data_IF_190960717290
#
_entry.id   IF_190960717290
#
_cell.length_a   1.000
_cell.length_b   1.000
_cell.length_c   1.000
_cell.angle_alpha   90.00
_cell.angle_beta   90.00
_cell.angle_gamma   90.00
#
_symmetry.space_group_name_H-M   'P 1'
#
loop_
_entity.id
_entity.type
_entity.pdbx_description
1 polymer ?
#
# COMPACT_ATOMS: atom_id res chain seq x y z
N UNK A 1 -6.59 26.15 10.05
CA UNK A 1 -7.38 25.11 9.84
C UNK A 1 -6.84 23.67 10.02
N UNK A 2 -7.96 22.69 10.10
CA UNK A 2 -7.45 21.24 10.14
C UNK A 2 -8.11 20.59 9.47
N UNK A 3 -7.59 19.78 8.35
CA UNK A 3 -8.37 18.54 7.35
C UNK A 3 -7.99 17.20 7.81
N UNK A 4 -9.03 16.56 7.27
CA UNK A 4 -9.15 15.02 7.78
C UNK A 4 -9.52 14.38 6.67
N UNK A 5 -8.70 12.95 7.06
CA UNK A 5 -9.38 12.31 5.49
C UNK A 5 -10.66 11.63 5.56
N UNK A 6 -11.28 11.65 4.41
CA UNK A 6 -13.03 10.99 4.23
C UNK A 6 -12.87 9.59 4.47
N UNK A 7 -13.82 9.06 4.68
CA UNK A 7 -13.98 7.41 4.44
C UNK A 7 -13.36 6.99 2.84
N UNK A 8 -14.31 7.45 1.84
CA UNK A 8 -13.80 7.73 0.80
C UNK A 8 -12.16 7.63 0.07
N UNK A 9 -11.76 8.00 1.23
CA UNK A 9 -10.09 8.39 0.52
C UNK A 9 -9.42 7.24 0.98
N UNK A 10 -10.00 6.26 1.69
CA UNK A 10 -8.81 5.16 2.50
C UNK A 10 -9.56 4.31 2.29
N UNK A 11 -9.13 3.14 1.59
CA UNK A 11 -9.00 1.86 1.17
C UNK A 11 -8.32 0.73 1.75
N UNK A 12 -8.76 -0.39 2.39
CA UNK A 12 -7.74 -1.54 2.01
C UNK A 12 -7.23 -2.25 1.12
N UNK A 13 -6.07 -2.80 0.74
CA UNK A 13 -5.75 -3.33 -0.36
C UNK A 13 -6.60 -4.87 -0.65
N UNK A 14 -5.99 -5.48 -1.75
CA UNK A 14 -6.77 -6.61 -2.44
C UNK A 14 -7.04 -7.91 -1.37
N UNK A 15 -8.20 -8.34 -1.33
CA UNK A 15 -8.16 -10.08 -0.53
C UNK A 15 -7.64 -10.56 -1.87
N UNK A 16 -7.16 -11.93 -1.58
CA UNK A 16 -7.39 -12.87 -2.52
C UNK A 16 -8.04 -13.85 -1.76
N UNK A 17 -8.92 -14.48 -2.54
CA UNK A 17 -9.71 -15.95 -2.29
C UNK A 17 -8.61 -17.41 -1.84
N UNK A 18 -6.88 -17.23 -2.19
CA UNK A 18 -6.00 -18.10 -2.66
C UNK A 18 -5.11 -17.15 -3.09
N UNK A 19 -3.83 -16.69 -2.79
CA UNK A 19 -2.92 -15.90 -3.05
C UNK A 19 -1.76 -17.31 -3.94
N UNK A 20 -1.76 -18.39 -3.12
CA UNK A 20 -0.42 -19.22 -3.52
C UNK A 20 -0.98 -20.69 -2.70
N UNK A 21 -0.39 -21.52 -3.00
CA UNK A 21 -0.52 -23.04 -2.49
C UNK A 21 0.23 -22.68 -1.02
N UNK A 22 -0.46 -23.16 0.00
CA UNK A 22 -0.32 -22.99 1.37
C UNK A 22 -0.23 -24.76 1.66
N UNK A 23 0.22 -25.07 2.64
CA UNK A 23 0.58 -26.24 3.22
C UNK A 23 -1.21 -27.27 3.18
N UNK A 24 -2.04 -26.57 3.69
CA UNK A 24 -3.36 -26.85 3.64
C UNK A 24 -3.78 -27.45 2.19
N UNK A 25 -3.91 -25.99 1.52
CA UNK A 25 -4.04 -25.98 0.18
C UNK A 25 -3.14 -27.68 -0.72
N UNK A 26 -2.03 -27.34 -0.16
CA UNK A 26 -1.09 -28.58 -0.29
C UNK A 26 -1.86 -30.17 -0.72
N UNK A 27 -2.35 -30.64 0.61
CA UNK A 27 -2.72 -31.21 1.22
C UNK A 27 -4.13 -31.32 0.08
N UNK A 28 -5.06 -30.69 -0.15
CA UNK A 28 -6.15 -30.35 -0.64
C UNK A 28 -5.74 -31.37 -2.27
N UNK A 29 -4.87 -30.69 -3.06
CA UNK A 29 -4.59 -30.40 -4.11
C UNK A 29 -3.73 -31.60 -4.69
N UNK A 30 -2.83 -31.77 -3.66
CA UNK A 30 -2.01 -33.55 -4.11
C UNK A 30 -0.63 -33.01 -4.49
N UNK A 31 0.05 -34.45 -5.19
CA UNK A 31 1.26 -34.17 -5.51
C UNK A 31 1.98 -33.30 -6.49
N UNK A 32 0.72 -33.49 -7.55
CA UNK A 32 1.28 -33.09 -9.11
C UNK A 32 1.84 -31.28 -8.76
N UNK A 33 1.50 -30.63 -7.38
CA UNK A 33 1.88 -29.05 -6.97
C UNK A 33 2.65 -28.75 -5.91
N UNK A 34 2.91 -27.87 -5.65
CA UNK A 34 4.15 -27.61 -4.81
C UNK A 34 3.80 -26.31 -4.03
N UNK A 35 3.97 -26.52 -2.19
CA UNK A 35 4.34 -25.03 -1.73
C UNK A 35 4.65 -23.70 -2.73
N UNK A 36 3.96 -22.53 -2.26
CA UNK A 36 4.35 -21.42 -2.57
C UNK A 36 4.27 -21.25 -4.18
N UNK A 37 3.56 -22.70 -4.78
CA UNK A 37 3.22 -21.88 -6.22
C UNK A 37 1.92 -20.97 -6.08
N UNK A 38 2.20 -19.98 -7.52
CA UNK A 38 1.12 -18.91 -7.35
C UNK A 38 -0.25 -19.29 -8.00
N UNK A 39 -1.16 -19.04 -6.96
CA UNK A 39 -2.99 -19.05 -7.61
C UNK A 39 -2.77 -18.00 -8.57
N UNK A 40 -3.37 -16.57 -7.60
CA UNK A 40 -4.12 -15.46 -8.00
C UNK A 40 -2.12 -14.73 -7.93
N UNK A 41 -1.28 -14.91 -7.16
CA UNK A 41 -0.65 -13.76 -7.48
C UNK A 41 1.17 -14.93 -7.81
N UNK A 42 1.17 -14.00 -9.21
CA UNK A 42 2.21 -14.88 -9.78
C UNK A 42 3.73 -14.18 -9.75
N UNK A 43 4.62 -15.05 -9.96
CA UNK A 43 6.36 -14.28 -10.06
C UNK A 43 6.21 -14.42 -11.98
N UNK A 44 7.10 -13.71 -12.36
CA UNK A 44 7.40 -13.07 -13.84
C UNK A 44 7.57 -14.33 -14.25
N UNK A 45 8.16 -15.61 -13.80
CA UNK A 45 8.45 -16.80 -14.32
C UNK A 45 7.08 -17.44 -14.55
N UNK A 46 6.18 -17.59 -13.49
CA UNK A 46 4.93 -17.99 -13.65
C UNK A 46 4.25 -17.52 -14.63
N UNK A 47 4.14 -16.71 -15.02
CA UNK A 47 3.21 -15.22 -16.04
C UNK A 47 4.11 -16.36 -17.26
N UNK A 48 5.55 -16.29 -17.36
CA UNK A 48 5.96 -16.49 -19.06
C UNK A 48 5.53 -17.76 -18.85
N UNK A 49 5.34 -19.59 -18.41
CA UNK A 49 5.04 -20.28 -18.34
C UNK A 49 3.84 -20.26 -18.44
N UNK A 50 2.35 -19.46 -18.31
CA UNK A 50 1.12 -19.16 -19.28
C UNK A 50 0.84 -19.18 -19.87
N UNK A 51 1.86 -18.87 -21.21
CA UNK A 51 2.08 -18.31 -22.48
C UNK A 51 0.86 -17.31 -22.76
N UNK A 52 0.62 -16.20 -21.75
CA UNK A 52 -1.00 -15.47 -22.23
C UNK A 52 -1.04 -15.17 -23.42
N UNK A 53 -2.42 -14.90 -23.68
CA UNK A 53 -2.41 -14.05 -24.92
C UNK A 53 -2.35 -12.53 -25.05
N UNK A 54 -2.58 -11.51 -25.80
CA UNK A 54 -2.38 -10.11 -25.37
C UNK A 54 -3.47 -9.63 -24.72
N UNK A 55 -4.68 -10.20 -25.20
CA UNK A 55 -6.30 -10.13 -24.53
C UNK A 55 -5.95 -10.57 -22.22
N UNK A 56 -5.44 -11.56 -22.19
CA UNK A 56 -5.00 -11.84 -21.34
C UNK A 56 -4.36 -10.96 -20.17
N UNK A 57 -3.53 -10.98 -21.03
CA UNK A 57 -2.46 -9.78 -20.13
C UNK A 57 -2.73 -8.72 -19.48
N UNK A 58 -3.76 -8.05 -19.94
CA UNK A 58 -4.64 -6.99 -19.64
C UNK A 58 -5.46 -7.37 -17.97
N UNK A 59 -5.71 -8.08 -17.73
CA UNK A 59 -5.83 -8.96 -16.40
C UNK A 59 -4.71 -8.85 -15.34
N UNK A 60 -3.55 -8.67 -15.97
CA UNK A 60 -2.69 -8.78 -14.92
C UNK A 60 -2.24 -7.09 -14.61
N UNK A 61 -2.23 -7.11 -13.00
CA UNK A 61 -1.82 -6.08 -13.04
C UNK A 61 -0.49 -5.97 -11.93
N UNK A 62 0.59 -4.99 -11.47
CA UNK A 62 1.57 -5.34 -10.94
C UNK A 62 1.14 -5.05 -9.49
N UNK A 63 1.19 -6.03 -8.45
CA UNK A 63 1.83 -6.04 -6.83
C UNK A 63 2.56 -5.84 -6.25
N UNK A 64 2.72 -5.42 -5.92
CA UNK A 64 4.20 -4.74 -4.77
C UNK A 64 3.64 -5.95 -3.48
N UNK A 65 4.84 -5.77 -2.97
CA UNK A 65 5.16 -6.41 -1.23
C UNK A 65 5.65 -5.31 -0.49
N UNK A 66 5.82 -5.84 0.79
CA UNK A 66 6.56 -5.08 2.01
C UNK A 66 7.72 -5.36 1.32
N UNK A 67 8.80 -6.02 0.81
CA UNK A 67 10.12 -6.37 0.28
C UNK A 67 10.71 -4.99 -0.73
N UNK A 68 9.31 -4.15 -1.40
CA UNK A 68 9.01 -3.31 -2.20
C UNK A 68 9.19 -1.93 -1.60
N UNK A 69 8.47 -1.97 -0.30
CA UNK A 69 7.60 -0.86 0.17
C UNK A 69 8.42 -0.38 1.29
N UNK A 70 8.75 1.12 1.48
CA UNK A 70 9.65 1.76 2.29
C UNK A 70 9.23 2.99 2.67
N UNK A 71 9.41 3.34 4.00
CA UNK A 71 9.49 4.54 4.45
C UNK A 71 9.33 5.61 3.49
N UNK A 72 8.55 6.66 2.90
CA UNK A 72 8.86 7.60 1.72
C UNK A 72 8.50 6.92 0.64
N UNK A 73 9.31 5.66 0.44
CA UNK A 73 9.50 5.34 -1.19
C UNK A 73 9.03 4.08 -1.39
N UNK A 74 8.32 3.64 -2.89
CA UNK A 74 8.42 2.53 -3.26
C UNK A 74 9.22 2.06 -4.57
N UNK A 75 9.69 1.54 -4.33
CA UNK A 75 10.06 0.21 -5.75
C UNK A 75 9.63 0.29 -7.07
N UNK A 76 10.07 1.15 -7.85
CA UNK A 76 9.15 0.77 -9.19
C UNK A 76 9.08 -0.42 -9.82
N UNK A 77 9.63 -1.85 -9.40
CA UNK A 77 10.12 -2.81 -9.78
C UNK A 77 9.06 -3.76 -9.12
N UNK A 78 8.40 -4.79 -9.82
CA UNK A 78 7.24 -5.77 -9.16
C UNK A 78 8.15 -6.59 -9.73
N UNK A 79 7.62 -8.10 -7.90
CA UNK A 79 8.03 -9.31 -8.57
C UNK A 79 7.21 -10.20 -8.65
N UNK A 80 5.91 -9.58 -8.62
CA UNK A 80 4.85 -10.48 -8.61
C UNK A 80 3.78 -9.66 -9.36
N UNK A 81 2.81 -10.40 -9.95
CA UNK A 81 1.49 -10.27 -11.08
C UNK A 81 0.40 -10.48 -10.22
N UNK A 82 -0.56 -9.51 -9.75
CA UNK A 82 -1.78 -10.50 -9.56
C UNK A 82 -3.12 -10.47 -11.02
N UNK A 83 -3.97 -11.75 -10.96
CA UNK A 83 -5.02 -12.07 -11.79
C UNK A 83 -5.94 -11.23 -11.58
N UNK A 84 -5.99 -10.04 -11.74
CA UNK A 84 -6.93 -8.88 -10.88
C UNK A 84 -8.71 -9.21 -12.28
N UNK A 85 -8.68 -9.45 -10.96
CA UNK A 85 -10.25 -10.08 -11.35
C UNK A 85 -11.84 -9.53 -10.70
N UNK A 86 -12.52 -8.88 -11.49
CA UNK A 86 -13.82 -8.02 -10.06
C UNK A 86 -14.57 -9.62 -9.66
N UNK A 87 -15.69 -8.66 -9.13
CA UNK A 87 -17.28 -9.72 -8.77
C UNK A 87 -17.67 -9.78 -10.18
N UNK A 88 -17.38 -9.34 -11.27
CA UNK A 88 -18.34 -10.20 -12.68
C UNK A 88 -17.55 -11.53 -13.32
N UNK A 89 -16.70 -11.84 -12.10
CA UNK A 89 -16.06 -12.98 -12.54
C UNK A 89 -16.57 -14.15 -11.97
N UNK A 90 -17.51 -13.59 -11.11
CA UNK A 90 -18.37 -14.74 -10.55
C UNK A 90 -19.22 -15.38 -11.44
N UNK A 91 -19.35 -15.17 -12.78
CA UNK A 91 -19.84 -15.72 -13.55
C UNK A 91 -18.76 -16.86 -14.06
N UNK A 92 -19.08 -18.39 -14.37
CA UNK A 92 -18.19 -18.83 -15.21
C UNK A 92 -17.96 -18.85 -15.98
N UNK A 93 -18.56 -18.42 -17.40
CA UNK A 93 -18.35 -17.92 -18.91
C UNK A 93 -17.63 -16.43 -18.42
N UNK A 94 -17.34 -16.08 -17.37
CA UNK A 94 -16.16 -14.68 -17.56
C UNK A 94 -14.97 -14.92 -18.07
N UNK A 95 -14.49 -15.96 -18.21
CA UNK A 95 -12.69 -16.15 -18.13
C UNK A 95 -12.67 -16.81 -19.69
N UNK A 96 -14.20 -17.06 -20.40
CA UNK A 96 -13.75 -18.16 -21.80
C UNK A 96 -12.78 -17.18 -22.83
N UNK A 97 -13.26 -15.93 -22.74
CA UNK A 97 -12.04 -14.98 -23.81
C UNK A 97 -10.80 -15.09 -23.27
N UNK A 98 -10.34 -15.44 -21.88
CA UNK A 98 -9.01 -15.70 -21.13
C UNK A 98 -8.83 -17.38 -21.45
N UNK A 99 -8.30 -17.90 -22.08
CA UNK A 99 -8.62 -19.72 -22.13
C UNK A 99 -7.56 -19.85 -21.29
N UNK A 100 -6.30 -19.58 -21.61
CA UNK A 100 -4.74 -19.69 -20.37
C UNK A 100 -4.82 -19.16 -19.30
N UNK A 101 -5.56 -18.21 -18.62
CA UNK A 101 -5.90 -17.57 -16.91
C UNK A 101 -7.01 -18.57 -16.79
N UNK A 102 -7.76 -19.08 -17.40
CA UNK A 102 -8.82 -19.95 -17.30
C UNK A 102 -8.45 -21.40 -16.54
N UNK A 103 -7.32 -21.90 -17.32
CA UNK A 103 -6.78 -23.26 -17.24
C UNK A 103 -5.69 -23.16 -16.12
N UNK A 104 -5.12 -22.13 -16.17
CA UNK A 104 -4.17 -22.30 -14.65
C UNK A 104 -5.48 -22.24 -13.49
N UNK A 105 -6.51 -20.98 -13.28
CA UNK A 105 -7.18 -21.37 -12.53
C UNK A 105 -8.22 -22.65 -12.00
N UNK A 106 -8.41 -23.14 -13.15
CA UNK A 106 -9.43 -23.98 -12.86
C UNK A 106 -8.89 -25.16 -12.44
N UNK A 107 -7.30 -25.36 -12.22
CA UNK A 107 -6.75 -26.13 -11.49
C UNK A 107 -6.73 -26.12 -9.94
N UNK A 108 -7.06 -24.64 -9.75
CA UNK A 108 -6.88 -24.38 -8.76
C UNK A 108 -8.38 -24.63 -7.65
N UNK A 109 -9.61 -24.72 -8.41
CA UNK A 109 -11.03 -24.72 -7.80
C UNK A 109 -11.28 -25.60 -6.71
N UNK A 110 -10.91 -26.49 -6.40
CA UNK A 110 -11.23 -26.72 -5.27
C UNK A 110 -10.46 -26.12 -3.59
N UNK A 111 -9.81 -25.40 -3.67
CA UNK A 111 -8.96 -24.33 -3.00
C UNK A 111 -9.51 -22.95 -2.90
N UNK A 112 -10.05 -22.68 -4.17
CA UNK A 112 -10.60 -21.23 -3.95
C UNK A 112 -12.04 -21.21 -3.66
N UNK A 113 -11.74 -20.38 -2.49
CA UNK A 113 -13.25 -19.93 -1.49
C UNK A 113 -13.72 -18.67 -1.59
N UNK A 114 -13.79 -17.96 -2.60
CA UNK A 114 -14.20 -16.89 -2.79
C UNK A 114 -15.95 -16.80 -2.68
N UNK A 115 -16.49 -15.67 -2.16
CA UNK A 115 -17.63 -15.25 -2.62
C UNK A 115 -18.06 -15.14 -4.22
N UNK A 116 -16.63 -14.57 -5.05
CA UNK A 116 -16.55 -14.29 -6.29
C UNK A 116 -16.06 -15.54 -6.95
N UNK A 117 -15.90 -16.61 -6.56
CA UNK A 117 -15.68 -17.75 -7.25
C UNK A 117 -16.50 -17.92 -8.55
N UNK A 118 -16.36 -18.62 -9.73
CA UNK A 118 -14.63 -19.37 -9.94
C UNK A 118 -13.58 -18.72 -9.99
N UNK A 119 -13.87 -17.01 -10.58
CA UNK A 119 -12.55 -16.40 -10.83
C UNK A 119 -12.17 -15.01 -10.30
N UNK A 120 -13.64 -14.95 -9.51
CA UNK A 120 -13.22 -13.25 -9.07
C UNK A 120 -12.30 -13.27 -7.88
N UNK A 121 -11.29 -12.20 -7.81
CA UNK A 121 -11.32 -12.01 -5.98
C UNK A 121 -11.84 -11.89 -5.22
N UNK A 122 -11.54 -12.29 -4.16
CA UNK A 122 -12.41 -12.10 -2.85
C UNK A 122 -12.86 -11.09 -2.65
N UNK A 123 -11.82 -9.81 -2.44
CA UNK A 123 -12.00 -8.12 -2.34
C UNK A 123 -11.48 -7.31 -3.43
N UNK A 124 -11.79 -7.40 -4.41
CA UNK A 124 -10.51 -6.57 -5.57
C UNK A 124 -10.90 -5.21 -5.68
N UNK A 125 -11.52 -4.31 -4.54
CA UNK A 125 -11.64 -3.29 -3.93
C UNK A 125 -11.58 -2.23 -5.39
N UNK A 126 -11.86 -0.70 -5.52
CA UNK A 126 -12.07 0.04 -6.58
C UNK A 126 -10.72 0.49 -7.26
N UNK A 127 -10.47 0.21 -8.03
CA UNK A 127 -9.11 -0.18 -8.83
C UNK A 127 -8.63 1.23 -8.84
N UNK A 128 -9.46 2.36 -9.30
CA UNK A 128 -8.91 4.14 -8.62
C UNK A 128 -7.58 4.07 -7.32
N UNK A 129 -7.98 3.27 -6.36
CA UNK A 129 -6.90 3.17 -5.40
C UNK A 129 -5.67 2.76 -6.05
N UNK A 130 -5.47 1.96 -6.93
CA UNK A 130 -4.03 1.37 -7.33
C UNK A 130 -3.57 2.40 -8.56
N UNK A 131 -3.84 2.99 -9.36
CA UNK A 131 -3.82 3.34 -10.35
C UNK A 131 -4.24 5.29 -10.35
N UNK A 132 -3.49 5.67 -11.16
CA UNK A 132 -3.97 7.31 -11.54
C UNK A 132 -3.12 8.56 -10.59
N UNK A 133 -3.94 9.41 -10.13
CA UNK A 133 -2.99 10.45 -9.64
C UNK A 133 -2.06 9.78 -8.12
N UNK A 134 -1.54 10.97 -7.57
CA UNK A 134 -0.52 10.25 -6.14
C UNK A 134 -1.44 9.87 -5.42
N UNK A 135 -1.27 8.75 -4.44
CA UNK A 135 -1.31 7.92 -3.59
C UNK A 135 -0.26 7.60 -2.67
N UNK A 136 -0.54 7.13 -1.20
CA UNK A 136 0.04 6.69 -0.57
C UNK A 136 -0.05 5.43 0.37
N UNK A 137 0.63 4.83 0.10
CA UNK A 137 0.41 3.02 0.67
C UNK A 137 1.16 3.17 2.18
N UNK A 138 0.04 2.73 3.21
CA UNK A 138 0.55 2.37 4.45
C UNK A 138 0.68 1.05 4.56
N UNK A 139 1.87 0.68 5.16
CA UNK A 139 1.80 -0.65 5.89
C UNK A 139 1.16 -1.15 7.47
N UNK A 140 0.09 -1.91 7.22
CA UNK A 140 -0.96 -2.16 8.38
C UNK A 140 0.05 -2.47 9.92
N UNK A 141 1.12 -3.68 9.51
CA UNK A 141 1.85 -3.67 10.88
C UNK A 141 3.04 -2.93 10.95
N UNK A 142 4.13 -2.59 11.34
CA UNK A 142 5.27 -1.60 11.64
C UNK A 142 6.06 -1.89 12.61
N UNK A 143 7.27 -2.24 12.26
CA UNK A 143 7.88 -2.61 13.61
C UNK A 143 8.75 -1.43 13.75
N UNK A 144 8.44 -0.40 15.08
CA UNK A 144 9.33 0.55 15.85
C UNK A 144 8.35 1.87 15.17
N UNK A 145 8.22 1.90 14.09
CA UNK A 145 7.68 3.08 13.52
C UNK A 145 6.43 3.12 12.37
N UNK A 146 5.34 3.53 12.39
CA UNK A 146 4.69 4.01 10.71
C UNK A 146 5.46 3.81 9.62
N UNK A 147 4.89 3.70 8.53
CA UNK A 147 5.18 3.64 7.28
C UNK A 147 4.61 3.68 6.38
N UNK A 148 5.08 5.54 5.78
CA UNK A 148 3.74 6.03 4.89
C UNK A 148 4.56 5.94 3.48
N UNK A 149 4.56 5.67 2.37
CA UNK A 149 4.97 5.50 1.18
C UNK A 149 4.54 6.43 0.23
N UNK A 150 4.85 7.37 -0.25
CA UNK A 150 4.39 8.04 -1.92
C UNK A 150 4.46 7.13 -2.93
N UNK A 151 3.81 7.17 -4.01
CA UNK A 151 3.34 6.59 -5.16
C UNK A 151 2.58 7.45 -5.88
N UNK A 152 3.26 7.29 -7.29
CA UNK A 152 2.71 8.47 -8.25
C UNK A 152 3.02 7.15 -9.96
N UNK A 153 2.39 6.04 -9.56
CA UNK A 153 2.52 4.79 -10.43
C UNK A 153 1.74 3.84 -9.67
N UNK A 154 1.62 2.90 -11.31
CA UNK A 154 0.34 2.03 -10.67
C UNK A 154 0.81 0.48 -10.25
N UNK A 155 0.34 0.51 -9.00
CA UNK A 155 0.79 0.38 -7.20
C UNK A 155 -0.37 -0.53 -7.26
N UNK A 156 -0.82 -1.52 -7.22
CA UNK A 156 -1.28 -2.88 -6.63
C UNK A 156 -1.19 -3.30 -5.49
N UNK A 157 -1.59 -3.33 -4.47
CA UNK A 157 -1.34 -3.91 -2.98
C UNK A 157 -2.12 -5.01 -2.04
N UNK A 158 -2.01 -6.03 -1.51
CA UNK A 158 -2.72 -6.58 -0.68
C UNK A 158 -3.46 -5.98 0.27
N UNK A 159 -3.99 -6.54 1.08
CA UNK A 159 -4.69 -6.00 2.45
C UNK A 159 -3.91 -5.99 4.07
N UNK A 160 -2.52 -6.49 3.28
CA UNK A 160 -1.65 -6.28 4.29
C UNK A 160 -1.33 -4.06 4.65
N UNK A 161 -2.22 -3.89 3.32
CA UNK A 161 -1.97 -2.35 3.11
C UNK A 161 -3.38 -1.64 3.26
N UNK A 162 -3.46 -0.35 3.69
CA UNK A 162 -3.90 0.54 3.21
C UNK A 162 -3.76 1.68 2.24
N UNK A 163 -4.50 1.97 1.16
CA UNK A 163 -4.09 2.95 0.66
C UNK A 163 -4.81 4.64 0.52
N UNK A 164 -4.03 5.28 0.64
CA UNK A 164 -4.52 6.68 0.56
C UNK A 164 -4.74 7.50 -0.19
N UNK A 165 -5.87 7.97 -0.85
CA UNK A 165 -6.23 8.74 -1.62
C UNK A 165 -7.13 10.14 -1.60
N UNK A 166 -6.12 11.25 -2.38
CA UNK A 166 -7.04 12.35 -1.92
C UNK A 166 -6.34 13.35 -2.69
N UNK A 167 -7.01 14.14 -3.22
CA UNK A 167 -6.77 15.20 -4.27
C UNK A 167 -6.87 16.81 -3.35
N UNK A 168 -7.48 16.33 -2.08
CA UNK A 168 -7.82 17.86 -1.59
C UNK A 168 -6.35 18.53 -0.46
N UNK A 169 -5.51 17.57 -0.53
CA UNK A 169 -4.16 18.01 0.30
C UNK A 169 -2.76 17.65 -0.60
N UNK A 170 -2.31 17.95 -0.99
CA UNK A 170 -0.62 18.07 -1.81
C UNK A 170 -0.13 16.45 -1.26
N UNK A 171 -0.51 15.35 -2.19
CA UNK A 171 0.03 14.23 -1.27
C UNK A 171 1.24 13.81 -0.95
N UNK A 172 2.59 14.89 -1.75
CA UNK A 172 3.68 14.64 -0.71
C UNK A 172 3.86 15.42 0.28
N UNK A 173 3.35 16.99 0.93
CA UNK A 173 2.52 17.62 2.22
C UNK A 173 2.04 16.24 2.78
N UNK A 174 1.22 15.47 2.43
CA UNK A 174 0.87 14.42 3.43
C UNK A 174 1.70 13.51 3.70
N UNK A 175 2.86 12.69 2.95
CA UNK A 175 3.33 12.13 3.36
C UNK A 175 4.21 12.45 4.08
N UNK A 176 4.91 13.85 4.26
CA UNK A 176 5.82 13.79 5.07
C UNK A 176 4.94 14.51 6.41
N UNK A 177 3.85 14.94 6.62
CA UNK A 177 3.34 14.70 8.06
C UNK A 177 2.85 13.45 8.47
N UNK A 178 2.57 12.64 7.58
CA UNK A 178 2.15 11.27 8.27
C UNK A 178 3.26 10.34 8.45
N UNK A 179 4.56 10.76 7.93
CA UNK A 179 5.77 9.61 8.48
C UNK A 179 6.35 10.31 9.74
N UNK A 180 5.98 11.79 10.25
CA UNK A 180 6.50 12.33 10.86
C UNK A 180 6.88 11.81 12.23
N UNK A 181 7.67 12.25 13.33
CA UNK A 181 7.69 11.64 14.64
C UNK A 181 6.28 12.32 15.51
N UNK A 182 5.89 13.47 15.32
CA UNK A 182 4.67 13.79 15.51
C UNK A 182 3.42 12.84 15.50
N UNK A 183 3.34 12.83 14.30
CA UNK A 183 2.30 11.75 14.21
C UNK A 183 2.49 10.09 14.82
N UNK A 184 3.90 9.60 14.49
CA UNK A 184 3.90 8.40 14.81
C UNK A 184 3.83 8.72 16.74
N UNK A 185 4.24 9.58 17.11
CA UNK A 185 3.64 9.71 18.67
C UNK A 185 2.16 9.83 18.34
N UNK A 186 1.10 10.74 17.72
CA UNK A 186 0.08 10.77 17.90
C UNK A 186 -0.96 9.34 17.74
N UNK A 187 -0.07 8.39 16.60
CA UNK A 187 -0.55 6.90 16.50
C UNK A 187 -0.23 6.14 17.70
N UNK A 188 0.55 6.06 18.40
CA UNK A 188 0.82 5.29 19.39
C UNK A 188 -0.20 5.76 20.72
N UNK A 189 -0.33 6.61 20.69
CA UNK A 189 -1.41 7.01 21.94
C UNK A 189 -2.84 7.20 21.38
N UNK A 190 -3.18 7.46 20.22
CA UNK A 190 -4.87 7.28 19.74
C UNK A 190 -5.18 6.28 18.68
N UNK A 191 -3.99 5.64 17.91
CA UNK A 191 -4.34 4.57 17.18
C UNK A 191 -4.18 3.14 18.30
N UNK A 192 -3.94 2.18 17.56
CA UNK A 192 -3.40 0.83 17.88
C UNK A 192 -2.52 0.39 18.02
N UNK A 193 -1.94 -0.38 19.21
CA UNK A 193 -0.31 -0.80 19.39
C UNK A 193 -0.35 -2.13 19.76
N UNK A 194 0.62 -3.15 18.99
CA UNK A 194 0.66 -4.48 19.66
C UNK A 194 2.42 -4.23 20.17
N UNK A 195 2.49 -4.24 21.72
CA UNK A 195 4.04 -4.16 22.01
C UNK A 195 4.61 -2.97 21.53
N UNK A 196 5.54 -2.91 20.98
CA UNK A 196 6.34 -1.61 20.09
C UNK A 196 5.69 -1.65 18.53
N UNK A 197 5.22 -2.29 18.43
CA UNK A 197 4.72 -2.73 16.52
C UNK A 197 3.27 -1.49 16.49
N UNK A 198 3.35 -0.61 15.67
CA UNK A 198 2.34 0.19 15.25
C UNK A 198 1.18 -1.06 14.52
N UNK A 199 -0.21 -0.99 14.52
CA UNK A 199 -0.83 -1.05 13.59
C UNK A 199 -2.10 -0.34 13.25
N UNK A 200 -1.40 0.13 11.88
CA UNK A 200 -2.20 1.32 11.10
C UNK A 200 -3.55 0.54 10.87
N UNK A 201 -4.91 1.46 11.71
CA UNK A 201 -6.02 1.05 11.14
C UNK A 201 -7.01 2.15 10.92
N UNK A 202 -7.69 2.61 9.70
CA UNK A 202 -8.80 2.98 8.85
C UNK A 202 -9.44 4.51 9.88
N UNK A 203 -9.67 4.09 11.12
CA UNK A 203 -10.51 4.56 11.83
C UNK A 203 -9.55 6.01 12.40
N UNK A 204 -8.41 5.41 12.95
CA UNK A 204 -7.29 6.33 13.30
C UNK A 204 -6.54 7.23 12.39
N UNK A 205 -6.52 6.57 11.22
CA UNK A 205 -6.32 7.84 9.91
C UNK A 205 -7.14 8.57 9.42
N UNK A 206 -8.20 8.74 9.84
CA UNK A 206 -9.81 9.33 9.73
C UNK A 206 -9.55 10.45 10.54
N UNK A 207 -8.99 10.10 11.93
CA UNK A 207 -9.00 11.03 12.97
C UNK A 207 -7.70 11.82 13.39
N UNK A 208 -6.85 11.58 12.48
CA UNK A 208 -5.42 12.49 12.34
C UNK A 208 -5.65 13.93 11.69
N UNK A 209 -5.59 14.99 12.93
CA UNK A 209 -5.72 16.35 12.44
C UNK A 209 -4.62 16.93 11.32
N UNK A 210 -4.58 17.24 9.99
CA UNK A 210 -3.57 17.84 9.31
C UNK A 210 -4.11 19.26 8.91
N UNK A 211 -2.67 19.67 9.19
CA UNK A 211 -2.96 21.57 9.21
C UNK A 211 -3.32 21.44 7.25
N UNK A 212 -4.02 22.27 7.40
CA UNK A 212 -3.91 23.05 6.21
C UNK A 212 -3.35 23.79 5.60
N UNK A 213 -3.15 23.65 4.23
CA UNK A 213 -2.19 24.72 3.44
C UNK A 213 -2.89 25.92 2.88
N UNK A 214 -2.35 27.23 3.54
CA UNK A 214 -2.71 28.17 3.48
C UNK A 214 -2.03 29.56 2.88
N UNK A 215 -2.18 30.46 2.71
CA UNK A 215 -0.96 31.81 2.09
C UNK A 215 -0.17 31.89 3.29
N UNK A 216 -0.30 31.61 4.62
CA UNK A 216 0.53 31.79 5.74
C UNK A 216 1.77 31.22 5.98
N UNK A 217 1.28 29.42 5.92
CA UNK A 217 2.02 28.55 5.93
C UNK A 217 2.58 27.65 4.32
N UNK A 218 2.26 28.89 3.16
CA UNK A 218 2.48 27.59 1.93
C UNK A 218 3.91 27.60 1.60
N UNK A 219 4.88 29.02 1.93
CA UNK A 219 6.17 28.62 1.99
C UNK A 219 7.28 27.47 2.84
N UNK A 220 6.77 27.18 3.94
CA UNK A 220 6.89 26.10 4.81
C UNK A 220 6.52 24.75 4.31
N UNK A 221 5.25 24.82 3.76
CA UNK A 221 4.75 23.43 3.09
C UNK A 221 5.30 23.21 1.70
N UNK A 222 6.02 24.28 1.21
CA UNK A 222 7.04 23.79 -0.24
C UNK A 222 8.23 23.39 0.25
N UNK A 223 8.64 23.60 1.37
CA UNK A 223 9.79 23.37 1.91
C UNK A 223 9.86 22.11 2.13
N UNK A 224 8.15 21.43 3.15
CA UNK A 224 8.31 20.28 3.39
C UNK A 224 8.03 19.18 1.51
N UNK A 225 7.56 19.62 0.87
CA UNK A 225 7.23 18.76 -0.76
C UNK A 225 8.67 18.74 -1.08
N UNK A 226 9.48 19.95 -1.03
CA UNK A 226 11.13 20.19 -1.37
C UNK A 226 11.73 18.68 -0.79
N UNK A 227 11.53 18.63 0.71
CA UNK A 227 12.10 17.74 1.48
C UNK A 227 11.76 16.20 0.87
N UNK A 228 10.66 15.80 0.87
CA UNK A 228 9.98 14.34 0.32
C UNK A 228 10.66 14.50 -0.99
N UNK A 229 10.94 15.60 -1.79
CA UNK A 229 11.01 15.07 -3.32
C UNK A 229 12.69 14.54 -3.48
N UNK A 230 13.58 15.31 -2.07
CA UNK A 230 14.90 15.16 -1.84
C UNK A 230 15.07 13.64 -1.95
N UNK A 231 14.22 13.21 -0.39
CA UNK A 231 13.97 11.56 0.19
C UNK A 231 14.06 10.66 -1.29
N UNK A 232 12.93 10.77 -2.08
CA UNK A 232 11.94 10.08 -3.28
C UNK A 232 13.55 9.84 -4.10
N UNK A 233 14.07 11.69 -4.72
CA UNK A 233 15.15 11.31 -5.79
C UNK A 233 16.55 10.67 -5.41
N UNK A 234 16.64 10.48 -3.14
CA UNK A 234 17.91 9.61 -2.85
C UNK A 234 17.69 8.08 -3.16
N UNK A 235 16.17 7.75 -2.83
CA UNK A 235 15.81 6.27 -2.75
C UNK A 235 15.83 6.22 -4.16
N UNK A 236 15.75 6.48 -4.82
CA UNK A 236 15.32 6.33 -6.26
C UNK A 236 16.75 5.84 -7.07
N UNK A 237 17.60 6.63 -6.45
CA UNK A 237 19.21 6.35 -6.69
C UNK A 237 19.94 5.25 -6.13
N UNK A 238 19.70 5.10 -4.80
CA UNK A 238 19.91 4.23 -4.01
C UNK A 238 18.89 3.89 -2.90
N UNK A 239 18.18 2.48 -2.89
CA UNK A 239 16.55 2.78 -1.62
C UNK A 239 17.91 2.24 -0.40
N UNK A 240 19.08 1.99 -0.13
CA UNK A 240 19.44 1.86 0.84
C UNK A 240 20.06 3.57 1.21
N UNK A 241 20.02 4.44 0.51
CA UNK A 241 20.31 6.07 0.63
C UNK A 241 20.13 6.20 2.06
N UNK A 242 20.85 7.18 2.97
CA UNK A 242 20.60 7.41 4.49
C UNK A 242 19.98 8.66 4.13
N UNK A 243 18.38 9.26 4.75
CA UNK A 243 17.96 10.11 4.32
C UNK A 243 17.65 10.59 5.46
N UNK A 244 18.20 10.10 6.52
CA UNK A 244 18.01 10.44 8.42
C UNK A 244 17.93 12.28 8.79
N UNK A 245 19.04 12.65 7.81
CA UNK A 245 18.72 14.39 8.16
C UNK A 245 18.18 14.71 7.21
N UNK A 246 17.30 14.39 6.28
CA UNK A 246 16.39 15.25 5.66
C UNK A 246 14.97 15.00 6.20
N UNK A 247 15.16 13.56 6.95
CA UNK A 247 13.62 13.24 7.82
C UNK A 247 13.56 14.05 8.99
N UNK A 248 14.63 14.47 9.84
CA UNK A 248 14.98 15.24 11.22
C UNK A 248 14.72 16.90 10.51
N UNK A 249 15.00 17.42 9.16
CA UNK A 249 14.35 18.39 8.69
C UNK A 249 13.12 18.46 9.03
N UNK A 250 12.38 17.47 8.26
CA UNK A 250 11.23 17.29 8.32
C UNK A 250 10.18 17.44 9.27
N UNK A 251 10.84 16.70 10.55
CA UNK A 251 10.12 16.78 11.56
C UNK A 251 9.92 17.70 12.39
N UNK A 252 11.29 18.78 12.40
CA UNK A 252 11.23 20.55 12.77
C UNK A 252 10.50 21.11 12.31
N UNK A 253 10.22 20.90 10.93
CA UNK A 253 9.53 21.91 10.26
C UNK A 253 7.94 21.19 10.58
N UNK A 254 7.55 20.27 11.28
CA UNK A 254 6.55 19.25 11.05
C UNK A 254 6.17 20.16 12.79
N UNK A 255 7.08 20.07 13.70
CA UNK A 255 6.66 20.67 14.64
C UNK A 255 6.23 22.35 14.66
N UNK A 256 7.36 23.37 13.90
CA UNK A 256 6.43 24.62 13.97
C UNK A 256 5.43 24.70 12.48
N UNK A 257 4.70 24.07 11.80
CA UNK A 257 3.99 24.27 11.72
C UNK A 257 2.61 23.76 12.34
N UNK A 258 2.91 22.76 13.28
CA UNK A 258 1.94 22.71 14.71
C UNK A 258 1.60 23.22 15.57
N UNK A 259 2.47 24.54 15.76
CA UNK A 259 3.10 25.40 16.71
C UNK A 259 2.94 24.45 17.91
N UNK A 260 4.10 23.66 17.94
CA UNK A 260 4.27 23.05 19.30
C UNK A 260 5.43 23.79 19.88
N UNK A 261 5.45 23.67 21.20
CA UNK A 261 6.44 24.28 22.37
C UNK A 261 7.77 23.40 22.43
N UNK A 262 8.70 23.20 23.26
CA UNK A 262 9.68 23.13 23.40
C UNK A 262 9.78 21.58 24.15
N UNK A 263 8.44 21.72 25.24
CA UNK A 263 8.05 20.91 26.08
C UNK A 263 7.70 19.88 25.11
N UNK A 264 6.84 19.99 24.38
CA UNK A 264 5.85 19.04 23.91
C UNK A 264 6.60 18.42 22.72
N UNK A 265 7.95 19.11 22.12
CA UNK A 265 8.54 18.67 20.87
C UNK A 265 9.44 17.55 22.23
N UNK A 266 10.63 17.44 22.96
CA UNK A 266 10.95 16.81 24.37
C UNK A 266 10.07 15.48 24.51
N UNK A 267 9.20 15.84 24.78
CA UNK A 267 8.38 14.74 25.11
C UNK A 267 7.63 13.79 23.92
N UNK A 268 7.49 14.28 22.46
CA UNK A 268 7.30 13.52 21.50
C UNK A 268 8.47 12.68 21.02
N UNK A 269 10.14 13.37 21.29
CA UNK A 269 11.04 12.58 21.53
C UNK A 269 11.57 12.06 22.19
N UNK A 270 10.55 11.81 23.33
CA UNK A 270 11.14 11.03 24.48
C UNK A 270 12.72 11.48 25.27
N UNK A 271 12.35 12.59 25.36
CA UNK A 271 13.58 13.42 26.05
C UNK A 271 12.95 13.90 27.55
#
# INVERSE_FOLDING_TARGET
GKFYLEEREVAQGIVYPQENINKKSLEILGNNFYLGQGIQKLTNEEVENLSLLKNEKILLKPIFESDNIQKYFVKRYNYFWVIYTNSSFKNPNSMDDYPNLKKHLDKFKKVITSDNKPYGLHRARDEKFFTGSPRIVALRKCVGEPKFSYVDFDCYVSATFYVIKTQRINVKYLTAILNSKLIAFWLKHKGKMQGNNYQIDKEPLLNIPIVTINSKNQKIADELINLVDEILKAKEQDKNANTSPLEEKINNIVYKIYNLTEEEIKTIEGK
#
